data_IF_258821962502
#
_entry.id   IF_258821962502
#
_cell.length_a   1.000
_cell.length_b   1.000
_cell.length_c   1.000
_cell.angle_alpha   90.00
_cell.angle_beta   90.00
_cell.angle_gamma   90.00
#
_symmetry.space_group_name_H-M   'P 1'
#
loop_
_entity.id
_entity.type
_entity.pdbx_description
1 polymer ?
#
# COMPACT_ATOMS: atom_id res chain seq x y z
N UNK A 1 -25.57 4.33 -7.75
CA UNK A 1 -26.61 4.74 -7.66
C UNK A 1 -27.28 5.66 -8.81
N UNK A 2 -26.14 6.55 -9.21
CA UNK A 2 -26.65 7.33 -10.81
C UNK A 2 -26.75 6.76 -12.26
N UNK A 3 -25.55 5.72 -12.23
CA UNK A 3 -25.70 4.73 -13.21
C UNK A 3 -26.67 3.65 -13.21
N UNK A 4 -27.21 3.59 -12.25
CA UNK A 4 -28.15 2.58 -11.69
C UNK A 4 -29.52 2.82 -12.29
N UNK A 5 -29.58 4.83 -11.83
CA UNK A 5 -30.57 5.19 -12.26
C UNK A 5 -30.93 5.64 -13.15
N UNK A 6 -29.91 6.25 -14.07
CA UNK A 6 -29.63 6.29 -15.77
C UNK A 6 -30.10 4.78 -16.22
N UNK A 7 -29.92 3.96 -16.10
CA UNK A 7 -29.57 2.78 -16.67
C UNK A 7 -31.93 2.26 -16.60
N UNK A 8 -32.43 2.89 -15.56
CA UNK A 8 -33.69 2.69 -14.92
C UNK A 8 -34.63 3.79 -15.98
N UNK A 9 -33.61 4.83 -16.06
CA UNK A 9 -34.54 5.69 -17.05
C UNK A 9 -34.04 5.54 -18.32
N UNK A 10 -33.13 4.76 -19.01
CA UNK A 10 -32.84 4.58 -20.15
C UNK A 10 -34.01 3.36 -20.70
N UNK A 11 -34.71 2.47 -19.82
CA UNK A 11 -35.54 1.60 -20.08
C UNK A 11 -36.97 2.32 -19.90
N UNK A 12 -37.07 2.74 -19.07
CA UNK A 12 -38.20 3.33 -18.77
C UNK A 12 -38.89 4.69 -19.95
N UNK A 13 -37.57 5.34 -20.30
CA UNK A 13 -38.61 6.44 -20.94
C UNK A 13 -37.94 5.88 -22.91
N UNK A 14 -37.63 4.83 -22.85
CA UNK A 14 -37.33 4.20 -23.98
C UNK A 14 -38.91 4.70 -25.53
N UNK A 15 -39.28 5.86 -26.48
CA UNK A 15 -40.39 5.06 -26.64
C UNK A 15 -40.74 4.35 -27.44
N UNK A 16 -39.15 3.71 -28.02
CA UNK A 16 -39.28 2.27 -28.70
C UNK A 16 -39.22 1.29 -28.02
N UNK A 17 -39.38 1.39 -26.67
CA UNK A 17 -39.69 0.25 -25.69
C UNK A 17 -41.05 0.10 -25.87
N UNK A 18 -41.64 1.12 -25.65
CA UNK A 18 -42.74 1.11 -24.85
C UNK A 18 -43.83 1.26 -26.19
N UNK A 19 -43.33 1.43 -27.73
CA UNK A 19 -44.22 0.99 -28.55
C UNK A 19 -44.11 -0.83 -28.85
N UNK A 20 -42.44 -1.58 -28.37
CA UNK A 20 -42.45 -2.82 -28.46
C UNK A 20 -43.22 -3.91 -27.66
N UNK A 21 -43.71 -2.97 -26.11
CA UNK A 21 -44.75 -3.90 -25.70
C UNK A 21 -46.28 -3.71 -26.16
N UNK A 22 -46.70 -2.83 -26.73
CA UNK A 22 -47.84 -2.40 -27.81
C UNK A 22 -48.00 -2.53 -28.81
N UNK A 23 -47.76 -3.81 -29.28
CA UNK A 23 -47.55 -4.65 -30.61
C UNK A 23 -48.35 -3.67 -31.74
N UNK A 24 -48.32 -2.86 -32.44
CA UNK A 24 -48.99 -2.19 -33.43
C UNK A 24 -47.76 -1.21 -33.91
N UNK A 25 -47.21 -0.77 -34.66
CA UNK A 25 -46.46 0.14 -35.56
C UNK A 25 -45.49 -0.22 -36.16
N UNK A 26 -45.41 1.16 -37.06
CA UNK A 26 -44.72 0.36 -38.24
C UNK A 26 -42.68 0.53 -38.22
N UNK A 27 -42.46 -0.80 -38.84
CA UNK A 27 -40.97 -1.11 -39.24
C UNK A 27 -39.78 -0.31 -38.84
N UNK A 28 -39.57 0.38 -37.41
CA UNK A 28 -38.50 1.65 -37.51
C UNK A 28 -37.43 0.77 -37.98
N UNK A 29 -36.53 1.59 -38.89
CA UNK A 29 -35.11 0.95 -39.32
C UNK A 29 -34.27 0.87 -37.95
N UNK A 30 -33.61 -0.14 -37.91
CA UNK A 30 -32.60 -0.49 -37.19
C UNK A 30 -31.68 0.51 -36.51
N UNK A 31 -31.04 1.42 -38.25
CA UNK A 31 -30.24 2.09 -37.92
C UNK A 31 -30.60 3.66 -36.96
N UNK A 32 -32.24 4.05 -37.33
CA UNK A 32 -32.64 5.46 -36.42
C UNK A 32 -32.89 4.72 -35.01
N UNK A 33 -32.84 3.47 -34.42
CA UNK A 33 -33.24 2.99 -33.37
C UNK A 33 -31.58 3.26 -32.76
N UNK A 34 -30.88 3.01 -33.14
CA UNK A 34 -29.26 3.03 -33.09
C UNK A 34 -28.93 4.75 -32.95
N UNK A 35 -29.24 5.06 -33.74
CA UNK A 35 -28.83 6.92 -33.51
C UNK A 35 -29.85 7.32 -32.19
N UNK A 36 -31.03 6.87 -32.36
CA UNK A 36 -31.66 7.50 -31.28
C UNK A 36 -30.67 7.24 -29.46
N UNK A 37 -30.58 5.81 -29.33
CA UNK A 37 -29.50 5.07 -28.40
C UNK A 37 -28.25 6.63 -28.42
N UNK A 38 -27.60 6.37 -29.78
CA UNK A 38 -26.46 7.81 -29.63
C UNK A 38 -26.76 9.18 -29.25
N UNK A 39 -27.88 9.33 -29.40
CA UNK A 39 -28.26 10.63 -28.69
C UNK A 39 -28.37 10.67 -27.72
N UNK A 40 -29.43 9.68 -26.91
CA UNK A 40 -29.96 9.67 -25.56
C UNK A 40 -28.28 9.59 -24.70
N UNK A 41 -26.99 8.68 -25.30
CA UNK A 41 -25.73 8.80 -24.44
C UNK A 41 -25.02 10.17 -25.06
N UNK A 42 -25.53 11.04 -25.90
CA UNK A 42 -24.33 12.15 -26.06
C UNK A 42 -25.28 13.20 -24.71
N UNK A 43 -26.42 12.85 -24.99
CA UNK A 43 -27.50 14.13 -23.77
C UNK A 43 -27.06 13.90 -22.14
N UNK A 44 -26.69 12.34 -21.63
CA UNK A 44 -26.36 12.08 -20.75
C UNK A 44 -24.98 12.24 -20.32
N UNK A 45 -23.87 12.15 -21.30
CA UNK A 45 -23.00 12.98 -21.09
C UNK A 45 -22.55 14.02 -21.00
N UNK A 46 -23.42 15.15 -21.47
CA UNK A 46 -23.44 16.40 -21.61
C UNK A 46 -24.09 16.92 -20.24
N UNK A 47 -24.96 16.06 -20.02
CA UNK A 47 -25.72 16.22 -18.44
C UNK A 47 -24.40 15.83 -17.17
N UNK A 48 -24.39 14.66 -17.63
CA UNK A 48 -22.88 14.60 -16.34
C UNK A 48 -21.51 15.80 -16.58
N UNK A 49 -21.52 16.02 -17.69
CA UNK A 49 -20.29 17.04 -17.89
C UNK A 49 -20.74 18.54 -17.71
N UNK A 50 -22.12 18.77 -17.45
CA UNK A 50 -22.58 20.13 -16.61
C UNK A 50 -22.42 19.74 -15.36
N UNK A 51 -22.75 18.77 -14.58
CA UNK A 51 -23.12 18.05 -12.85
C UNK A 51 -21.61 18.44 -12.63
N UNK A 52 -20.33 18.02 -13.39
CA UNK A 52 -19.09 17.67 -12.47
C UNK A 52 -18.82 19.66 -11.96
N UNK A 53 -18.70 20.39 -12.99
CA UNK A 53 -18.50 21.67 -12.59
C UNK A 53 -19.84 22.34 -11.23
N UNK A 54 -20.82 21.82 -11.40
CA UNK A 54 -21.76 22.49 -10.61
C UNK A 54 -21.25 21.92 -9.09
N UNK A 55 -20.81 20.67 -8.80
CA UNK A 55 -20.70 20.04 -8.12
C UNK A 55 -19.28 20.47 -7.45
N UNK A 56 -18.31 20.58 -8.32
CA UNK A 56 -16.82 21.53 -7.86
C UNK A 56 -16.69 22.95 -7.03
N UNK A 57 -18.24 23.38 -7.87
CA UNK A 57 -18.37 24.68 -7.11
C UNK A 57 -19.07 25.08 -5.91
N UNK A 58 -19.89 24.05 -5.26
CA UNK A 58 -20.25 23.57 -4.54
C UNK A 58 -19.49 22.76 -3.24
N UNK A 59 -18.61 21.95 -3.93
CA UNK A 59 -17.97 21.09 -2.91
C UNK A 59 -17.01 22.10 -2.05
N UNK A 60 -17.30 21.38 -0.79
CA UNK A 60 -16.66 22.27 0.78
C UNK A 60 -15.09 21.19 0.65
N UNK A 61 -15.00 20.06 0.35
CA UNK A 61 -13.69 19.24 -0.19
C UNK A 61 -13.38 18.63 -1.18
N UNK A 62 -12.56 18.62 -1.67
CA UNK A 62 -12.25 17.62 -3.09
C UNK A 62 -10.76 16.84 -2.70
N UNK A 63 -11.59 15.76 -3.19
CA UNK A 63 -10.66 14.29 -2.82
C UNK A 63 -9.54 14.49 -4.48
N UNK A 64 -8.72 14.32 -4.23
CA UNK A 64 -7.92 13.59 -5.73
C UNK A 64 -6.53 13.54 -6.00
N UNK A 65 -6.38 12.42 -6.61
CA UNK A 65 -4.31 12.67 -6.61
C UNK A 65 -3.58 13.89 -6.89
N UNK A 66 -2.34 14.10 -7.00
CA UNK A 66 -1.70 15.28 -7.18
C UNK A 66 -1.35 15.37 -8.30
N UNK A 67 -1.62 14.46 -9.37
CA UNK A 67 -1.79 14.71 -11.12
C UNK A 67 -3.30 15.06 -11.32
N UNK A 68 -4.32 14.45 -11.16
CA UNK A 68 -5.71 15.19 -10.99
C UNK A 68 -5.73 16.51 -10.90
N UNK A 69 -5.21 17.21 -9.38
CA UNK A 69 -4.74 18.29 -9.42
C UNK A 69 -4.49 19.32 -10.48
N UNK A 70 -4.00 18.97 -11.59
CA UNK A 70 -3.15 19.71 -12.14
C UNK A 70 -4.67 19.98 -13.54
N UNK A 71 -6.09 18.58 -13.50
CA UNK A 71 -6.78 18.93 -14.29
C UNK A 71 -7.55 20.08 -14.81
N UNK A 72 -7.85 20.69 -15.77
CA UNK A 72 -8.86 21.66 -16.31
C UNK A 72 -9.59 21.94 -15.52
N UNK A 73 -10.51 21.44 -15.14
CA UNK A 73 -11.61 20.76 -14.96
C UNK A 73 -11.48 21.70 -13.42
N UNK A 74 -10.40 21.61 -12.64
CA UNK A 74 -10.32 22.34 -11.29
C UNK A 74 -10.13 23.48 -11.27
N UNK A 75 -9.99 24.24 -12.28
CA UNK A 75 -9.80 25.37 -12.61
C UNK A 75 -11.47 26.13 -12.63
N UNK A 76 -12.36 25.35 -12.48
CA UNK A 76 -13.74 25.77 -11.98
C UNK A 76 -13.82 25.30 -10.92
N UNK A 77 -13.45 25.10 -9.80
CA UNK A 77 -13.59 25.05 -8.18
C UNK A 77 -13.55 26.80 -7.96
N UNK A 78 -14.68 26.79 -7.03
CA UNK A 78 -13.68 28.52 -6.20
C UNK A 78 -12.74 28.31 -5.83
N UNK A 79 -12.24 29.35 -4.98
CA UNK A 79 -10.91 29.61 -4.60
C UNK A 79 -10.45 28.30 -3.34
N UNK A 80 -9.64 28.25 -4.00
CA UNK A 80 -8.84 26.76 -2.40
C UNK A 80 -8.45 27.65 -1.71
N UNK A 81 -8.62 27.74 -0.23
CA UNK A 81 -7.72 28.51 0.47
C UNK A 81 -7.03 27.25 0.95
N UNK A 82 -6.80 26.27 0.92
CA UNK A 82 -6.31 25.11 1.85
C UNK A 82 -6.09 23.75 1.05
N UNK A 83 -4.90 23.19 1.07
CA UNK A 83 -4.19 22.21 0.28
C UNK A 83 -4.01 21.24 1.27
N UNK A 84 -4.23 19.57 1.48
CA UNK A 84 -3.84 19.44 2.21
C UNK A 84 -3.33 18.12 1.35
N UNK A 85 -1.92 17.57 1.76
CA UNK A 85 -1.19 16.89 0.60
C UNK A 85 -0.96 15.56 1.68
N UNK A 86 -1.96 14.47 2.12
CA UNK A 86 -1.63 13.20 2.39
C UNK A 86 -0.11 12.34 1.74
N UNK A 87 0.45 11.88 2.58
CA UNK A 87 1.79 10.47 2.01
C UNK A 87 2.70 11.49 0.99
N UNK A 88 2.89 13.17 1.80
CA UNK A 88 3.76 14.05 0.78
C UNK A 88 4.95 13.57 0.76
N UNK A 89 5.74 12.85 1.50
CA UNK A 89 6.99 12.31 1.55
C UNK A 89 7.13 11.07 0.48
N UNK A 90 6.39 10.80 0.03
CA UNK A 90 6.15 9.54 -1.45
C UNK A 90 5.82 10.37 -2.91
N UNK A 91 5.58 11.81 -2.76
CA UNK A 91 5.66 12.23 -3.93
C UNK A 91 7.03 13.40 -4.11
N UNK A 92 7.40 13.50 -5.73
CA UNK A 92 8.26 14.60 -5.77
C UNK A 92 7.56 15.81 -5.24
N UNK A 93 8.73 16.60 -5.22
CA UNK A 93 8.61 17.95 -5.30
C UNK A 93 7.89 18.84 -6.40
N UNK A 94 8.28 18.19 -7.39
CA UNK A 94 7.67 18.14 -8.89
C UNK A 94 5.81 18.22 -9.18
N UNK A 95 5.53 16.83 -8.16
CA UNK A 95 4.04 16.60 -8.15
C UNK A 95 3.41 17.31 -7.04
N UNK A 96 4.10 17.67 -6.18
CA UNK A 96 3.38 18.46 -4.61
C UNK A 96 3.15 19.63 -5.23
N UNK A 97 3.77 20.31 -6.17
CA UNK A 97 3.96 21.62 -6.62
C UNK A 97 2.29 21.87 -7.54
N UNK A 98 1.84 20.64 -8.28
CA UNK A 98 0.58 20.52 -9.09
C UNK A 98 -0.59 21.41 -8.65
N UNK A 99 -1.38 21.13 -6.94
CA UNK A 99 -2.23 22.03 -6.95
C UNK A 99 -1.79 23.30 -6.94
N UNK A 100 -0.54 23.87 -7.07
CA UNK A 100 0.23 25.23 -6.30
C UNK A 100 -0.79 26.24 -7.74
N UNK A 101 -1.12 25.55 -8.83
CA UNK A 101 -1.60 26.47 -10.06
C UNK A 101 -2.86 27.01 -9.76
N UNK A 102 -3.72 26.24 -7.90
CA UNK A 102 -4.82 26.50 -7.61
C UNK A 102 -4.90 27.89 -6.55
N UNK A 103 -3.27 28.09 -6.32
CA UNK A 103 -3.41 29.32 -5.43
C UNK A 103 -3.57 29.41 -4.20
N UNK A 104 -3.75 28.20 -3.20
CA UNK A 104 -3.71 28.10 -2.62
C UNK A 104 -3.47 29.09 -1.14
N UNK A 105 -3.81 29.54 -0.46
CA UNK A 105 -3.31 30.36 1.14
C UNK A 105 -2.60 29.40 1.68
N UNK A 106 -2.43 28.26 1.98
CA UNK A 106 -2.42 27.57 3.02
C UNK A 106 -2.26 25.64 2.64
N UNK A 107 -0.96 25.30 3.17
CA UNK A 107 -0.43 24.03 2.66
C UNK A 107 0.05 23.27 4.05
N UNK A 108 -1.00 22.68 4.04
CA UNK A 108 -0.35 21.18 5.13
C UNK A 108 0.15 19.89 4.62
N UNK A 109 1.39 19.41 4.47
CA UNK A 109 1.70 18.41 3.87
C UNK A 109 2.06 17.22 5.39
N UNK A 110 1.08 16.67 5.25
CA UNK A 110 1.36 15.15 5.91
C UNK A 110 2.20 14.03 5.21
N UNK A 111 3.12 13.56 6.15
CA UNK A 111 4.37 12.51 5.65
C UNK A 111 4.83 11.70 6.55
N UNK A 112 6.37 10.72 6.02
CA UNK A 112 6.70 10.31 7.33
C UNK A 112 7.92 10.01 5.93
N UNK A 113 9.16 10.55 6.33
CA UNK A 113 10.29 10.82 5.27
C UNK A 113 11.43 9.16 5.83
N UNK A 114 11.04 8.91 7.05
CA UNK A 114 11.84 7.70 6.55
C UNK A 114 10.41 6.24 6.74
N UNK A 115 9.96 6.88 5.70
CA UNK A 115 8.90 5.50 4.80
C UNK A 115 9.24 5.51 3.25
N UNK A 116 8.26 5.48 2.78
CA UNK A 116 8.34 5.21 1.20
C UNK A 116 9.20 6.66 0.36
N UNK A 117 10.12 6.56 -0.33
CA UNK A 117 10.24 7.97 -0.83
C UNK A 117 9.79 8.12 -2.50
N UNK A 118 9.62 8.90 -3.06
CA UNK A 118 9.07 8.47 -4.30
C UNK A 118 10.14 7.32 -5.10
N UNK A 119 9.12 6.91 -5.69
CA UNK A 119 9.62 6.24 -6.88
C UNK A 119 10.62 6.89 -8.13
N UNK A 120 11.56 6.94 -8.38
CA UNK A 120 12.48 7.26 -9.57
C UNK A 120 12.80 6.59 -10.62
N UNK A 121 12.35 6.45 -11.46
CA UNK A 121 12.86 5.29 -12.90
C UNK A 121 14.28 5.45 -13.28
N UNK A 122 14.75 6.61 -13.34
CA UNK A 122 16.16 7.16 -13.87
C UNK A 122 17.16 7.16 -12.48
N UNK A 123 17.97 6.13 -12.18
CA UNK A 123 18.69 6.79 -11.22
C UNK A 123 19.93 7.95 -11.38
N UNK A 124 20.24 8.17 -12.41
CA UNK A 124 20.64 9.29 -12.66
C UNK A 124 19.72 10.26 -11.86
N UNK A 125 18.52 10.58 -12.36
CA UNK A 125 17.85 11.52 -11.81
C UNK A 125 17.52 11.52 -10.49
N UNK A 126 17.47 10.44 -9.88
CA UNK A 126 17.74 10.21 -8.40
C UNK A 126 18.86 10.56 -7.66
N UNK A 127 20.14 10.73 -8.50
CA UNK A 127 21.54 11.10 -7.60
C UNK A 127 21.61 12.26 -7.50
N UNK A 128 20.74 13.10 -8.76
CA UNK A 128 20.28 14.39 -8.63
C UNK A 128 19.86 15.29 -7.57
N UNK A 129 18.74 14.33 -6.78
CA UNK A 129 17.27 14.58 -5.97
C UNK A 129 16.35 14.15 -5.89
N UNK A 130 16.71 14.00 -7.22
CA UNK A 130 14.41 13.92 -8.10
C UNK A 130 14.05 13.12 -6.79
N UNK A 131 14.91 12.19 -6.02
CA UNK A 131 14.16 11.27 -5.19
C UNK A 131 13.75 11.79 -3.63
N UNK A 132 14.20 13.06 -3.69
CA UNK A 132 14.00 14.42 -2.40
C UNK A 132 12.35 14.61 -2.28
N UNK A 133 11.60 14.23 -1.71
CA UNK A 133 10.38 15.27 -1.71
C UNK A 133 10.10 16.65 -1.16
N UNK A 134 9.17 17.27 -1.55
CA UNK A 134 9.39 19.07 -0.88
C UNK A 134 8.80 18.55 1.03
N UNK A 135 8.46 17.79 0.96
CA UNK A 135 8.28 17.51 2.50
C UNK A 135 9.89 17.24 3.24
N UNK A 136 10.30 16.26 2.68
CA UNK A 136 11.23 16.04 3.33
C UNK A 136 12.40 17.02 3.41
N UNK A 137 12.85 18.15 2.48
CA UNK A 137 13.35 19.05 2.31
C UNK A 137 13.05 19.79 3.08
N UNK A 138 11.79 20.29 3.15
CA UNK A 138 11.68 21.56 4.07
C UNK A 138 11.94 20.87 5.46
N UNK A 139 11.58 19.96 6.16
CA UNK A 139 11.67 19.50 7.07
C UNK A 139 13.01 19.29 7.80
N UNK A 140 14.33 18.75 6.80
CA UNK A 140 15.24 18.13 6.87
C UNK A 140 16.60 19.52 6.87
N UNK A 141 16.27 19.88 5.60
CA UNK A 141 17.06 21.19 4.68
C UNK A 141 16.87 22.22 5.00
N UNK A 142 15.71 22.73 5.07
CA UNK A 142 15.26 24.43 5.20
C UNK A 142 15.26 24.63 6.95
N UNK A 143 15.01 23.49 7.88
CA UNK A 143 14.63 23.74 9.69
C UNK A 143 13.30 24.57 9.73
N UNK A 144 12.36 23.95 8.87
CA UNK A 144 10.77 24.13 9.07
C UNK A 144 10.73 23.99 10.45
N UNK A 145 9.79 24.27 11.00
CA UNK A 145 9.08 23.79 12.16
C UNK A 145 7.66 22.67 11.58
N UNK A 146 8.23 21.54 12.06
CA UNK A 146 6.71 20.23 12.30
C UNK A 146 6.73 19.76 13.51
N UNK A 147 5.43 19.60 13.13
CA UNK A 147 4.32 18.39 13.89
C UNK A 147 4.87 17.06 13.91
N UNK A 148 4.94 16.63 15.08
CA UNK A 148 5.49 14.88 15.06
C UNK A 148 4.52 14.29 15.35
N UNK A 149 3.63 13.63 15.27
CA UNK A 149 2.53 13.00 15.68
C UNK A 149 3.15 11.90 16.30
N UNK A 150 3.62 12.02 18.02
CA UNK A 150 4.15 10.88 18.80
C UNK A 150 3.72 9.87 19.28
N UNK A 151 2.15 9.06 19.15
CA UNK A 151 1.51 8.36 19.48
C UNK A 151 1.23 7.38 18.46
N UNK A 152 1.83 6.08 18.28
CA UNK A 152 1.05 5.05 17.49
C UNK A 152 -0.30 4.40 17.73
N UNK A 153 -0.99 3.68 17.04
CA UNK A 153 -2.53 3.23 17.88
C UNK A 153 -2.49 1.41 16.90
N UNK A 154 -1.41 1.05 16.21
CA UNK A 154 -1.46 0.05 15.46
C UNK A 154 -1.16 -0.91 16.17
N UNK A 155 0.75 -1.09 16.26
CA UNK A 155 1.09 -2.55 16.41
C UNK A 155 1.23 -2.48 17.92
N UNK A 156 0.93 -3.81 18.46
CA UNK A 156 1.66 -4.07 20.07
C UNK A 156 2.68 -3.57 20.18
N UNK A 157 3.41 -2.88 21.68
CA UNK A 157 4.68 -3.03 22.05
C UNK A 157 5.71 -3.26 21.26
N UNK A 158 5.78 -4.59 21.39
CA UNK A 158 6.40 -5.55 21.34
C UNK A 158 7.24 -5.45 19.69
N UNK A 159 6.18 -4.94 18.76
CA UNK A 159 6.29 -5.02 17.50
C UNK A 159 7.03 -3.78 17.17
N UNK A 160 6.36 -2.47 17.84
CA UNK A 160 6.60 -0.92 17.62
C UNK A 160 8.03 -0.65 18.13
N UNK A 161 8.80 -1.62 18.83
CA UNK A 161 9.64 -1.33 19.79
C UNK A 161 10.84 -1.51 19.01
N UNK A 162 11.26 -2.00 17.65
CA UNK A 162 12.24 -2.27 17.23
C UNK A 162 12.47 -0.89 16.59
N UNK A 163 11.53 -0.75 15.46
CA UNK A 163 11.42 0.90 14.71
C UNK A 163 11.08 1.82 15.11
N UNK A 164 11.01 1.79 16.51
CA UNK A 164 10.53 3.19 17.28
C UNK A 164 12.30 3.41 17.65
N UNK A 165 12.97 2.31 18.20
CA UNK A 165 14.52 2.46 18.11
C UNK A 165 15.05 3.05 17.01
N UNK A 166 15.11 2.30 16.04
CA UNK A 166 16.29 2.19 14.57
C UNK A 166 15.67 3.59 14.03
N UNK A 167 14.58 4.00 13.97
CA UNK A 167 13.99 5.07 12.62
C UNK A 167 13.51 6.21 13.45
N UNK A 168 13.38 6.23 14.75
CA UNK A 168 12.15 7.36 15.13
C UNK A 168 12.97 7.67 16.84
N UNK A 169 14.04 7.76 17.10
CA UNK A 169 15.14 7.73 18.51
C UNK A 169 14.04 7.23 19.77
N UNK A 170 13.26 6.67 19.01
CA UNK A 170 12.33 6.16 20.86
C UNK A 170 10.80 7.53 21.04
N UNK A 171 11.11 8.26 20.35
CA UNK A 171 10.24 8.97 20.34
C UNK A 171 8.30 8.77 19.85
N UNK A 172 8.51 7.39 19.17
CA UNK A 172 6.94 7.18 19.12
C UNK A 172 6.83 6.45 20.62
N UNK A 173 5.47 6.64 21.04
CA UNK A 173 4.64 6.00 21.91
C UNK A 173 3.57 5.32 21.95
N UNK A 174 3.22 4.02 22.85
CA UNK A 174 2.33 3.17 22.63
C UNK A 174 0.92 3.77 22.81
N UNK A 175 -0.48 3.98 21.69
CA UNK A 175 -1.48 4.41 22.38
C UNK A 175 -2.25 3.35 23.22
N UNK A 176 -3.22 3.91 24.33
CA UNK A 176 -3.93 2.72 25.12
C UNK A 176 -4.47 1.68 24.98
N UNK A 177 -4.77 1.78 23.76
CA UNK A 177 -5.13 0.87 22.97
C UNK A 177 -4.97 -0.26 22.47
N UNK A 178 -3.77 -0.50 22.56
CA UNK A 178 -2.29 -1.24 21.90
C UNK A 178 -1.78 -1.78 23.50
N UNK A 179 -2.07 -1.26 24.04
CA UNK A 179 -1.26 -2.26 25.78
C UNK A 179 -2.67 -2.78 26.52
N UNK A 180 -3.96 -2.56 25.85
CA UNK A 180 -5.17 -3.04 26.34
C UNK A 180 -4.84 -4.58 26.07
N UNK A 181 -4.85 -5.34 27.14
CA UNK A 181 -5.48 -6.94 26.94
C UNK A 181 -6.51 -7.11 25.92
N UNK A 182 -7.62 -6.26 25.80
CA UNK A 182 -8.65 -6.33 25.13
C UNK A 182 -8.06 -6.72 23.00
N UNK A 183 -7.05 -5.79 23.07
CA UNK A 183 -5.88 -5.60 22.22
C UNK A 183 -5.42 -6.77 21.15
N UNK A 184 -6.51 -7.50 20.63
CA UNK A 184 -6.55 -9.34 20.33
C UNK A 184 -6.91 -9.69 19.05
N UNK A 185 -6.40 -10.64 18.62
CA UNK A 185 -6.77 -10.91 17.01
C UNK A 185 -7.20 -12.59 17.57
N UNK A 186 -7.81 -13.14 16.69
CA UNK A 186 -8.33 -14.13 16.17
C UNK A 186 -7.25 -14.97 15.50
N UNK A 187 -6.38 -13.90 14.24
CA UNK A 187 -5.49 -14.80 13.67
C UNK A 187 -4.19 -15.43 14.51
N UNK A 188 -3.95 -14.22 15.58
CA UNK A 188 -2.71 -14.72 15.50
C UNK A 188 -2.13 -15.73 16.25
N UNK A 189 -1.22 -16.29 15.54
CA UNK A 189 -0.17 -17.84 15.60
C UNK A 189 0.13 -18.04 17.18
N UNK A 190 0.63 -17.30 17.82
CA UNK A 190 0.87 -16.98 18.93
C UNK A 190 0.55 -15.83 19.72
N UNK A 191 -0.38 -15.39 20.12
CA UNK A 191 -0.92 -13.84 20.55
C UNK A 191 -0.06 -13.21 21.66
N UNK A 192 0.77 -14.58 22.34
CA UNK A 192 1.80 -14.10 23.87
C UNK A 192 3.47 -13.27 22.95
N UNK A 193 3.25 -13.90 21.51
CA UNK A 193 4.25 -13.59 20.85
C UNK A 193 4.19 -13.01 19.20
N UNK A 194 4.14 -11.66 19.72
CA UNK A 194 3.34 -10.68 18.57
C UNK A 194 4.92 -10.17 17.71
N UNK A 195 5.92 -10.90 18.22
CA UNK A 195 7.27 -10.31 17.07
C UNK A 195 7.89 -11.65 17.80
N UNK A 196 8.21 -12.38 16.40
CA UNK A 196 9.23 -13.68 15.83
C UNK A 196 10.00 -13.43 14.54
N UNK A 197 11.19 -14.43 14.68
CA UNK A 197 12.16 -13.89 13.60
C UNK A 197 12.09 -15.69 13.04
N UNK A 198 11.90 -15.60 11.87
CA UNK A 198 11.68 -17.56 11.86
C UNK A 198 13.19 -18.07 10.97
N UNK A 199 14.15 -18.68 11.43
CA UNK A 199 15.45 -18.20 10.47
C UNK A 199 15.60 -19.46 9.84
N UNK A 200 15.79 -19.11 8.43
CA UNK A 200 16.03 -19.70 7.08
C UNK A 200 17.55 -20.48 6.81
N UNK A 201 18.41 -20.98 7.36
CA UNK A 201 19.55 -21.11 6.98
C UNK A 201 19.68 -21.69 5.66
N UNK A 202 19.09 -22.94 5.60
CA UNK A 202 19.13 -23.67 3.82
C UNK A 202 18.73 -22.87 3.01
N UNK A 203 18.34 -21.84 3.31
CA UNK A 203 17.45 -21.05 2.04
C UNK A 203 18.07 -21.19 1.14
N UNK A 204 17.38 -21.16 -0.70
CA UNK A 204 17.99 -21.04 -1.46
C UNK A 204 17.34 -20.18 -2.50
N UNK A 205 18.04 -19.15 -2.82
CA UNK A 205 17.36 -17.96 -3.56
C UNK A 205 17.67 -18.38 -5.30
N UNK A 206 16.95 -17.81 -6.03
CA UNK A 206 16.48 -18.18 -7.12
C UNK A 206 16.22 -17.32 -8.06
N UNK A 207 16.92 -16.68 -9.31
CA UNK A 207 15.93 -15.47 -10.51
C UNK A 207 14.72 -16.07 -10.61
N UNK A 208 13.52 -15.52 -10.81
CA UNK A 208 12.63 -15.74 -11.92
C UNK A 208 13.02 -14.90 -12.99
N UNK A 209 12.11 -15.78 -14.51
CA UNK A 209 12.28 -15.22 -15.96
C UNK A 209 12.12 -13.87 -16.12
N UNK A 210 11.78 -12.94 -15.21
CA UNK A 210 11.97 -11.32 -15.14
C UNK A 210 13.20 -10.97 -14.29
N UNK A 211 14.35 -11.66 -13.57
CA UNK A 211 15.42 -11.32 -12.82
C UNK A 211 15.22 -10.94 -11.54
N UNK A 212 13.27 -10.97 -11.30
CA UNK A 212 13.61 -10.90 -10.23
C UNK A 212 13.64 -12.19 -8.83
N UNK A 213 14.07 -11.57 -7.70
CA UNK A 213 14.81 -12.57 -6.66
C UNK A 213 13.58 -13.41 -6.13
N UNK A 214 13.71 -15.17 -6.03
CA UNK A 214 13.04 -15.64 -4.80
C UNK A 214 13.43 -17.02 -4.33
N UNK A 215 12.86 -17.11 -3.31
CA UNK A 215 13.50 -17.99 -2.44
C UNK A 215 11.96 -19.24 -1.89
N UNK A 216 12.81 -20.46 -2.39
CA UNK A 216 11.88 -21.64 -2.24
C UNK A 216 11.51 -22.11 -0.97
N UNK A 217 12.39 -22.50 -0.36
CA UNK A 217 12.84 -22.75 1.42
C UNK A 217 11.93 -21.68 1.97
N UNK A 218 12.11 -20.68 1.98
CA UNK A 218 11.63 -19.48 2.62
C UNK A 218 9.76 -19.32 2.27
N UNK A 219 9.52 -19.65 0.84
CA UNK A 219 8.57 -19.82 0.62
C UNK A 219 7.67 -21.37 1.28
N UNK A 220 7.96 -22.03 1.19
CA UNK A 220 7.38 -23.14 1.64
C UNK A 220 7.58 -23.25 3.59
N UNK A 221 8.14 -22.44 4.02
CA UNK A 221 8.03 -22.05 5.56
C UNK A 221 6.78 -20.69 5.44
N UNK A 222 6.73 -20.35 4.90
CA UNK A 222 5.41 -19.24 4.90
C UNK A 222 4.12 -19.57 4.27
N UNK A 223 4.12 -20.43 3.53
CA UNK A 223 2.96 -21.27 2.77
C UNK A 223 2.57 -22.13 4.53
N UNK A 224 3.79 -23.03 4.71
CA UNK A 224 3.27 -23.90 6.40
C UNK A 224 2.43 -22.89 7.84
N UNK A 225 3.03 -21.13 7.53
CA UNK A 225 2.36 -20.77 8.82
C UNK A 225 0.93 -20.13 8.10
N UNK A 226 0.54 -19.81 6.94
CA UNK A 226 -0.39 -19.92 6.33
C UNK A 226 -2.12 -21.11 6.53
N UNK A 227 -1.06 -22.32 6.34
CA UNK A 227 -1.55 -23.30 6.64
C UNK A 227 -2.24 -23.44 8.46
N UNK A 228 -0.91 -22.81 8.67
CA UNK A 228 -1.40 -23.51 10.54
C UNK A 228 -2.11 -22.30 11.16
N UNK A 229 -2.42 -20.80 10.18
CA UNK A 229 -3.14 -20.17 10.76
C UNK A 229 -4.40 -20.12 9.86
N UNK A 230 -4.75 -21.14 8.90
CA UNK A 230 -5.96 -21.46 8.64
C UNK A 230 -6.75 -22.70 9.57
N UNK A 231 -5.16 -23.03 10.26
CA UNK A 231 -5.79 -24.51 11.06
C UNK A 231 -6.98 -24.04 11.96
N UNK A 232 -5.92 -23.01 12.58
CA UNK A 232 -6.49 -22.34 14.00
C UNK A 232 -7.72 -21.52 13.86
N UNK A 233 -7.54 -20.23 12.66
CA UNK A 233 -8.87 -19.33 12.86
C UNK A 233 -9.65 -19.71 11.46
N UNK A 234 -9.82 -20.63 10.77
CA UNK A 234 -10.58 -21.02 10.37
C UNK A 234 -10.40 -20.65 8.85
N UNK A 235 -11.04 -21.23 7.58
CA UNK A 235 -10.18 -20.63 6.06
C UNK A 235 -11.13 -19.18 5.72
N UNK A 236 -12.47 -18.84 6.55
CA UNK A 236 -12.70 -17.52 6.43
C UNK A 236 -11.92 -16.27 6.92
N UNK A 237 -11.47 -16.55 7.79
CA UNK A 237 -10.34 -15.64 8.60
C UNK A 237 -9.31 -14.89 7.81
N UNK A 238 -9.03 -14.97 6.93
CA UNK A 238 -8.02 -14.94 5.78
C UNK A 238 -7.86 -14.01 4.72
N UNK A 239 -9.01 -12.91 4.95
CA UNK A 239 -8.95 -11.69 4.18
C UNK A 239 -7.49 -10.97 4.00
N UNK A 240 -7.52 -9.52 3.64
CA UNK A 240 -6.33 -8.67 3.13
C UNK A 240 -6.28 -7.74 4.57
N UNK A 241 -6.91 -7.54 5.62
CA UNK A 241 -6.88 -6.94 7.12
C UNK A 241 -6.57 -8.44 8.15
N UNK A 242 -6.63 -9.40 8.05
CA UNK A 242 -6.17 -10.61 8.75
C UNK A 242 -5.31 -10.97 8.62
N UNK A 243 -4.65 -11.40 7.15
CA UNK A 243 -3.22 -11.59 6.91
C UNK A 243 -2.92 -11.45 5.65
N UNK A 244 -1.95 -10.60 5.86
CA UNK A 244 -0.65 -10.43 4.60
C UNK A 244 0.65 -10.40 4.57
N UNK A 245 1.05 -11.63 3.45
CA UNK A 245 2.07 -11.62 3.43
C UNK A 245 2.80 -10.72 2.09
N UNK A 246 4.39 -9.96 2.91
CA UNK A 246 5.08 -8.72 2.51
C UNK A 246 6.33 -9.28 2.30
N UNK A 247 6.84 -9.05 0.70
CA UNK A 247 7.98 -9.52 0.39
C UNK A 247 8.74 -8.13 -0.23
N UNK A 248 10.27 -8.03 -0.12
CA UNK A 248 10.58 -7.33 -0.98
C UNK A 248 11.06 -7.49 -2.80
N UNK A 249 10.53 -8.74 -3.33
CA UNK A 249 10.80 -9.06 -4.64
C UNK A 249 9.62 -9.39 -5.22
N UNK A 250 9.27 -9.19 -6.32
CA UNK A 250 8.08 -9.30 -7.58
C UNK A 250 8.03 -10.89 -7.76
N UNK A 251 9.38 -11.81 -7.81
CA UNK A 251 9.88 -13.03 -8.27
C UNK A 251 8.78 -13.86 -6.82
N UNK A 252 9.78 -13.19 -5.66
CA UNK A 252 8.69 -14.23 -4.48
C UNK A 252 7.25 -13.92 -3.98
N UNK A 253 6.76 -12.71 -4.75
CA UNK A 253 5.35 -12.50 -4.64
C UNK A 253 4.50 -13.50 -5.65
N UNK A 254 5.22 -13.56 -6.73
CA UNK A 254 4.67 -14.60 -7.81
C UNK A 254 4.92 -15.80 -7.59
N UNK A 255 5.90 -16.30 -7.02
CA UNK A 255 6.27 -17.73 -5.95
C UNK A 255 4.75 -17.89 -5.39
N UNK A 256 5.05 -17.26 -4.31
CA UNK A 256 4.31 -17.41 -3.00
C UNK A 256 2.82 -17.64 -3.72
N UNK A 257 1.86 -16.63 -4.25
CA UNK A 257 0.82 -16.55 -4.77
C UNK A 257 0.53 -18.20 -5.82
N UNK A 258 1.48 -18.56 -6.54
CA UNK A 258 1.42 -19.70 -7.54
C UNK A 258 1.01 -21.11 -6.21
N UNK A 259 2.11 -21.16 -5.51
CA UNK A 259 2.24 -22.49 -3.95
C UNK A 259 0.79 -21.87 -3.28
N UNK A 260 0.49 -20.53 -2.77
CA UNK A 260 -0.65 -20.85 -2.05
C UNK A 260 -1.93 -21.25 -2.92
N UNK A 261 -2.13 -20.81 -4.01
CA UNK A 261 -3.03 -20.91 -5.10
C UNK A 261 -3.51 -22.61 -5.08
N UNK A 262 -2.20 -23.46 -5.95
CA UNK A 262 -1.97 -24.66 -5.72
C UNK A 262 -2.53 -25.68 -3.86
N UNK A 263 -2.16 -24.79 -2.96
CA UNK A 263 -2.82 -25.26 -1.71
C UNK A 263 -4.32 -24.72 -1.76
N UNK A 264 -4.98 -23.95 -2.59
CA UNK A 264 -6.16 -23.26 -2.41
C UNK A 264 -6.71 -22.41 -1.24
N UNK A 265 -5.58 -21.71 -1.11
CA UNK A 265 -5.21 -20.77 -0.82
C UNK A 265 -5.33 -18.94 -1.41
N UNK A 266 -6.97 -18.66 -2.30
CA UNK A 266 -6.75 -17.62 -3.25
C UNK A 266 -6.55 -16.55 -2.96
N UNK A 267 -7.49 -16.45 -1.67
CA UNK A 267 -7.86 -14.97 -0.81
C UNK A 267 -6.50 -14.47 -0.06
N UNK A 268 -5.57 -14.99 0.23
CA UNK A 268 -4.55 -14.63 0.62
C UNK A 268 -3.64 -13.46 -0.21
N UNK A 269 -3.85 -11.78 0.46
CA UNK A 269 -2.98 -10.79 -0.07
C UNK A 269 -1.43 -11.37 -0.01
N UNK A 270 -0.67 -11.55 -0.96
CA UNK A 270 0.61 -11.53 -1.22
C UNK A 270 0.99 -9.91 -1.97
N UNK A 271 1.80 -8.93 -1.98
CA UNK A 271 2.22 -7.92 -2.22
C UNK A 271 4.03 -7.68 -2.10
N UNK A 272 4.53 -6.83 -2.77
CA UNK A 272 5.63 -6.21 -2.50
C UNK A 272 5.32 -5.16 -1.22
N UNK A 273 6.76 -4.93 -0.60
CA UNK A 273 6.45 -3.80 0.62
C UNK A 273 6.10 -2.15 -0.11
N UNK A 274 6.40 -1.96 -1.37
CA UNK A 274 6.12 -0.93 -2.08
C UNK A 274 4.65 -0.79 -2.56
N UNK A 275 4.14 -2.01 -2.55
CA UNK A 275 2.40 -2.19 -3.21
C UNK A 275 1.60 -2.45 -1.55
N UNK A 276 2.54 -1.85 -0.36
CA UNK A 276 1.80 -2.43 1.00
C UNK A 276 1.81 -1.10 1.74
N UNK A 277 2.17 -0.28 0.88
CA UNK A 277 2.12 1.32 2.12
C UNK A 277 1.08 1.49 2.23
N UNK A 278 0.28 2.59 3.52
CA UNK A 278 -1.12 2.65 3.76
C UNK A 278 -1.84 1.34 4.25
N UNK A 279 -1.44 0.22 3.82
CA UNK A 279 -2.13 -1.04 4.12
C UNK A 279 -1.82 -1.30 5.65
N UNK A 280 -2.42 -2.36 5.92
CA UNK A 280 -2.46 -2.97 7.70
C UNK A 280 -3.06 -4.06 7.45
N UNK A 281 -2.59 -5.20 8.42
CA UNK A 281 -3.42 -6.38 8.78
C UNK A 281 -2.80 -6.79 10.22
N UNK A 282 -3.42 -7.91 10.74
CA UNK A 282 -3.96 -8.00 11.90
C UNK A 282 -2.31 -9.34 12.33
N UNK A 283 -1.89 -9.79 11.27
CA UNK A 283 -1.06 -10.94 11.12
C UNK A 283 -0.25 -10.34 9.71
N UNK A 284 1.41 -9.71 9.91
CA UNK A 284 2.05 -9.83 8.75
C UNK A 284 3.20 -10.55 8.86
N UNK A 285 3.17 -11.12 7.49
CA UNK A 285 4.88 -11.97 7.28
C UNK A 285 5.85 -11.64 6.51
N UNK A 286 6.42 -11.48 6.80
CA UNK A 286 7.80 -10.55 5.92
C UNK A 286 8.82 -11.60 5.49
N UNK A 287 8.72 -12.15 3.85
CA UNK A 287 10.07 -12.69 3.66
C UNK A 287 11.02 -11.75 3.07
N UNK A 288 12.11 -11.90 3.40
CA UNK A 288 13.25 -11.61 3.02
C UNK A 288 14.55 -12.06 1.97
N UNK A 289 13.79 -13.41 1.52
CA UNK A 289 14.49 -13.78 -0.05
C UNK A 289 15.91 -14.39 0.27
N UNK A 290 16.74 -13.22 0.88
CA UNK A 290 17.51 -13.50 0.82
C UNK A 290 19.22 -14.21 1.61
N UNK A 291 19.47 -15.30 1.07
CA UNK A 291 20.38 -15.81 1.47
C UNK A 291 21.76 -16.50 0.71
N UNK A 292 22.69 -15.65 0.49
CA UNK A 292 23.96 -15.43 -0.22
C UNK A 292 24.91 -15.49 0.78
N UNK A 293 25.70 -16.63 0.84
CA UNK A 293 26.93 -16.59 1.61
C UNK A 293 27.62 -15.99 1.24
N UNK A 294 28.01 -15.20 0.22
CA UNK A 294 29.20 -14.86 -0.18
C UNK A 294 29.66 -13.32 -0.79
N UNK A 295 28.88 -12.11 -0.47
CA UNK A 295 29.11 -11.26 -0.73
C UNK A 295 28.07 -10.14 -0.04
N UNK A 296 27.56 -10.46 0.98
CA UNK A 296 26.94 -9.36 1.81
C UNK A 296 25.23 -8.93 1.20
N UNK A 297 24.56 -8.76 1.91
CA UNK A 297 22.86 -7.89 1.54
C UNK A 297 23.20 -6.73 0.30
N UNK A 298 24.12 -6.24 0.11
CA UNK A 298 24.46 -4.83 -0.71
C UNK A 298 25.01 -4.87 -1.78
N UNK A 299 26.08 -5.94 -2.41
CA UNK A 299 26.44 -6.24 -3.37
C UNK A 299 25.64 -7.12 -4.36
N UNK A 300 24.17 -7.33 -3.90
CA UNK A 300 23.47 -7.58 -4.68
C UNK A 300 22.17 -6.89 -4.23
N UNK A 301 22.35 -5.81 -4.93
CA UNK A 301 22.05 -4.30 -5.64
C UNK A 301 20.36 -4.59 -5.32
N UNK A 302 19.60 -3.89 -4.71
CA UNK A 302 17.87 -4.07 -4.72
C UNK A 302 17.19 -3.30 -3.84
N UNK A 303 15.81 -3.91 -3.31
CA UNK A 303 15.12 -3.44 -2.30
C UNK A 303 15.20 -3.58 -1.23
N UNK A 304 16.33 -4.24 -0.79
CA UNK A 304 16.70 -4.05 0.68
C UNK A 304 17.22 -3.00 1.14
N UNK A 305 18.65 -2.37 0.24
CA UNK A 305 18.96 -1.55 0.43
C UNK A 305 18.51 -0.07 1.13
N UNK A 306 17.42 0.35 1.37
CA UNK A 306 16.72 1.28 1.28
C UNK A 306 16.13 0.61 2.80
N UNK A 307 16.88 1.35 3.89
CA UNK A 307 15.93 0.80 5.22
C UNK A 307 14.69 1.34 5.51
N UNK A 308 14.01 2.28 4.72
CA UNK A 308 12.46 3.17 4.73
C UNK A 308 11.79 1.77 4.12
N UNK A 309 12.21 0.80 3.03
CA UNK A 309 11.36 -0.14 3.39
C UNK A 309 11.14 -0.91 4.24
N UNK A 310 12.49 -1.26 5.09
CA UNK A 310 12.26 -2.28 6.19
C UNK A 310 11.40 -1.40 7.24
N UNK A 311 11.65 -0.32 7.34
CA UNK A 311 10.44 0.12 8.35
C UNK A 311 9.02 0.35 8.06
N UNK A 312 9.13 0.29 6.38
CA UNK A 312 7.74 0.45 6.28
C UNK A 312 7.05 -1.66 6.38
N UNK A 313 7.60 -2.31 6.11
CA UNK A 313 7.62 -3.60 5.80
C UNK A 313 7.18 -4.10 7.50
N UNK A 314 7.99 -3.85 8.36
CA UNK A 314 7.65 -4.05 9.90
C UNK A 314 6.67 -3.28 10.86
N UNK A 315 5.89 -2.09 9.85
CA UNK A 315 4.98 -1.21 10.88
C UNK A 315 3.57 -1.30 9.60
N UNK A 316 3.32 -2.83 9.22
CA UNK A 316 2.15 -3.07 8.84
C UNK A 316 1.18 -3.70 10.00
N UNK A 317 1.93 -4.39 10.73
CA UNK A 317 1.10 -5.41 11.92
C UNK A 317 0.29 -4.75 12.78
N UNK A 318 -0.64 -5.38 13.44
CA UNK A 318 -1.62 -5.23 14.11
C UNK A 318 -1.23 -5.73 15.55
N UNK A 319 -1.61 -7.10 15.28
CA UNK A 319 -1.10 -8.24 16.36
C UNK A 319 -0.28 -9.11 16.14
N UNK A 320 0.53 -9.34 15.35
CA UNK A 320 1.60 -10.37 15.00
C UNK A 320 2.56 -10.08 13.28
N UNK A 321 3.75 -9.64 14.24
CA UNK A 321 4.91 -9.88 12.97
C UNK A 321 5.85 -10.71 13.21
N UNK A 322 5.91 -11.67 11.89
CA UNK A 322 6.59 -12.94 11.56
C UNK A 322 7.63 -12.42 10.31
N UNK A 323 8.93 -12.59 11.03
CA UNK A 323 9.78 -12.32 9.78
C UNK A 323 10.53 -13.79 9.31
N UNK A 324 10.52 -13.58 8.16
CA UNK A 324 11.22 -15.48 7.43
C UNK A 324 12.09 -14.93 6.64
N UNK A 325 13.62 -15.10 7.33
CA UNK A 325 14.76 -15.17 6.77
C UNK A 325 16.05 -15.87 6.63
N UNK A 326 16.96 -15.76 6.15
CA UNK A 326 18.51 -16.23 6.60
C UNK A 326 19.01 -15.13 7.41
N UNK A 327 19.39 -15.23 8.97
CA UNK A 327 19.60 -14.25 9.63
C UNK A 327 20.82 -14.42 9.50
N UNK A 328 21.89 -15.30 9.13
CA UNK A 328 23.31 -15.55 8.64
C UNK A 328 23.72 -14.66 7.52
N UNK A 329 22.75 -14.36 6.39
CA UNK A 329 22.73 -13.77 5.49
C UNK A 329 22.11 -12.35 5.65
N UNK A 330 21.01 -11.95 6.77
CA UNK A 330 20.85 -10.41 6.80
C UNK A 330 21.67 -10.23 7.90
N UNK A 331 22.43 -10.88 8.54
CA UNK A 331 23.60 -10.39 9.89
C UNK A 331 24.92 -10.11 9.24
N UNK A 332 25.38 -10.17 7.56
CA UNK A 332 26.50 -9.90 7.82
C UNK A 332 26.38 -8.32 7.42
N UNK A 333 27.75 -7.75 7.24
CA UNK A 333 28.13 -6.52 6.57
C UNK A 333 27.53 -6.27 5.53
N UNK A 334 26.70 -5.34 5.86
CA UNK A 334 25.75 -5.01 4.50
C UNK A 334 24.77 -3.38 4.75
N UNK A 335 23.99 -3.68 5.93
CA UNK A 335 22.80 -3.37 6.10
C UNK A 335 23.12 -3.04 8.08
N UNK A 336 23.47 -2.07 8.56
CA UNK A 336 23.37 -1.70 9.51
C UNK A 336 21.74 -2.39 10.20
N UNK A 337 20.71 -1.63 9.66
CA UNK A 337 19.46 -1.93 10.09
C UNK A 337 18.90 -3.35 10.01
N UNK A 338 18.97 -4.46 9.02
CA UNK A 338 19.11 -5.77 8.74
C UNK A 338 19.88 -6.61 9.74
N UNK A 339 20.75 -5.82 10.22
CA UNK A 339 22.04 -6.30 11.46
C UNK A 339 20.99 -6.43 12.60
N UNK A 340 21.11 -4.83 12.77
CA UNK A 340 20.28 -4.83 14.18
C UNK A 340 18.85 -5.62 14.14
N UNK A 341 17.93 -5.56 13.71
CA UNK A 341 17.29 -6.56 13.29
C UNK A 341 17.01 -7.85 13.60
N UNK A 342 18.36 -8.38 13.22
CA UNK A 342 18.76 -9.91 13.34
C UNK A 342 19.15 -10.02 15.15
N UNK A 343 20.20 -8.75 15.41
CA UNK A 343 20.23 -8.78 16.95
C UNK A 343 19.26 -8.56 18.24
N UNK A 344 18.01 -7.74 17.50
CA UNK A 344 16.84 -7.40 18.39
C UNK A 344 15.90 -8.82 18.62
N UNK A 345 15.83 -9.22 17.36
CA UNK A 345 15.67 -10.79 17.50
C UNK A 345 16.10 -11.72 18.52
N UNK A 346 17.31 -11.75 18.51
CA UNK A 346 18.29 -12.44 19.21
C UNK A 346 18.29 -12.32 20.97
N UNK A 347 18.73 -11.10 20.93
CA UNK A 347 18.50 -10.27 22.64
C UNK A 347 16.87 -10.71 23.11
N UNK A 348 16.00 -10.69 22.44
CA UNK A 348 14.82 -10.62 22.88
C UNK A 348 14.08 -12.25 23.01
N UNK A 349 15.02 -13.44 22.38
CA UNK A 349 14.55 -14.66 22.27
C UNK A 349 13.57 -14.97 21.44
N UNK A 350 13.33 -13.70 20.25
CA UNK A 350 12.50 -13.94 19.43
C UNK A 350 12.39 -14.76 18.11
N UNK A 351 14.05 -15.58 18.01
CA UNK A 351 14.23 -16.15 16.85
C UNK A 351 14.03 -17.90 17.12
N UNK A 352 13.21 -18.14 16.32
CA UNK A 352 12.53 -19.43 15.87
C UNK A 352 13.18 -20.45 14.84
#
# INVERSE_FOLDING_TARGET
RIVQELTIAMQENDPVYQEFLVGGGPSVSPVDTAISHIELLIDAIDEFDNAVPELLSTARVIFCTLSTAGASILKQTRKIDDVLIDEAACATECEIAIPFHLRPDRCLAVGDPLQLPPTIMSPHAAELGLSRSMHARLMNDCGHEFVMLDYQYRMKPQISSFPNAQFYEGKILDGKNVISKDYSSRCSLRPEIPYSFINVPEGKEFQDSGGSYANKEECDVVVDLVEIISTLSGKADLDEDRLRIITFYQGQVNHLKRVLAKKGFHGVMVATVDSSQGCEADVIIVSFVRSSDKKGVYHATGFLADDRRINVALTRARHQLVCVGNKGTLGLEGSEVLRNLVLDAEQRGCIV
#
